data_IF_256747173232
#
_entry.id   IF_256747173232
#
_cell.length_a   1.000
_cell.length_b   1.000
_cell.length_c   1.000
_cell.angle_alpha   90.00
_cell.angle_beta   90.00
_cell.angle_gamma   90.00
#
_symmetry.space_group_name_H-M   'P 1'
#
loop_
_entity.id
_entity.type
_entity.pdbx_description
1 polymer ?
#
# COMPACT_ATOMS: atom_id res chain seq x y z
N UNK A 1 3.47 -11.95 11.95
CA UNK A 1 2.90 -12.91 10.42
C UNK A 1 2.53 -11.61 9.45
N UNK A 2 2.18 -11.49 8.61
CA UNK A 2 1.18 -10.67 7.72
C UNK A 2 0.06 -9.97 8.32
N UNK A 3 -0.72 -10.95 8.65
CA UNK A 3 -1.94 -10.74 9.47
C UNK A 3 -2.02 -9.80 10.53
N UNK A 4 -0.66 -9.49 11.32
CA UNK A 4 -0.09 -8.98 12.56
C UNK A 4 -0.44 -8.21 11.95
N UNK A 5 0.94 -7.70 11.07
CA UNK A 5 1.44 -6.70 10.73
C UNK A 5 -0.12 -5.59 9.84
N UNK A 6 -0.83 -6.44 9.62
CA UNK A 6 -2.29 -5.76 9.25
C UNK A 6 -2.71 -5.10 9.91
N UNK A 7 -2.97 -5.81 11.33
CA UNK A 7 -3.53 -5.12 12.48
C UNK A 7 -3.17 -4.36 13.19
N UNK A 8 -1.88 -3.83 13.44
CA UNK A 8 -1.13 -2.84 13.87
C UNK A 8 -1.18 -2.01 12.48
N UNK A 9 -1.17 -2.06 11.28
CA UNK A 9 -1.52 -0.38 10.40
C UNK A 9 -2.85 -0.37 10.52
N UNK A 10 -3.73 -1.28 10.52
CA UNK A 10 -5.20 -0.36 10.70
C UNK A 10 -5.55 -0.02 11.88
N UNK A 11 -4.51 -0.24 12.94
CA UNK A 11 -5.66 0.80 14.61
C UNK A 11 -4.62 2.05 14.32
N UNK A 12 -3.65 1.77 13.51
CA UNK A 12 -3.59 3.61 13.04
C UNK A 12 -4.04 3.97 12.04
N UNK A 13 -4.90 3.82 10.90
CA UNK A 13 -5.31 4.00 9.98
C UNK A 13 -6.13 5.29 10.14
N UNK A 14 -6.93 5.15 11.23
CA UNK A 14 -7.74 6.60 11.55
C UNK A 14 -6.66 8.10 12.13
N UNK A 15 -5.35 7.89 11.92
CA UNK A 15 -4.84 9.58 12.14
C UNK A 15 -4.79 10.06 10.91
N UNK A 16 -5.10 11.04 10.58
CA UNK A 16 -5.14 11.83 9.32
C UNK A 16 -3.51 11.64 9.04
N UNK A 17 -2.77 11.53 10.19
CA UNK A 17 -1.39 12.22 9.91
C UNK A 17 -0.97 10.90 8.94
N UNK A 18 -1.60 9.87 8.65
CA UNK A 18 -1.07 8.46 7.80
C UNK A 18 -1.55 8.66 6.66
N UNK A 19 -2.05 9.78 6.19
CA UNK A 19 -2.79 9.71 4.59
C UNK A 19 -1.07 10.43 3.80
N UNK A 20 -0.58 10.88 4.42
CA UNK A 20 0.66 11.60 4.11
C UNK A 20 1.77 11.06 3.95
N UNK A 21 1.52 9.87 4.07
CA UNK A 21 2.71 8.74 4.91
C UNK A 21 3.20 7.19 3.64
N UNK A 22 3.86 7.81 2.30
CA UNK A 22 4.26 6.64 1.59
C UNK A 22 3.77 5.30 1.98
N UNK A 23 5.01 5.15 3.19
CA UNK A 23 5.69 3.91 3.72
C UNK A 23 4.45 2.90 4.19
N UNK A 24 3.09 3.64 4.95
CA UNK A 24 2.27 3.07 5.48
C UNK A 24 1.22 2.21 4.23
N UNK A 25 1.01 3.31 3.11
CA UNK A 25 0.42 2.69 2.18
C UNK A 25 1.08 1.74 1.20
N UNK A 26 2.15 1.72 0.68
CA UNK A 26 2.72 0.35 0.48
C UNK A 26 2.84 -0.44 1.30
N UNK A 27 2.75 -0.73 2.70
CA UNK A 27 3.24 -1.71 3.28
C UNK A 27 1.24 -2.92 3.10
N UNK A 28 0.51 -1.36 3.49
CA UNK A 28 -1.05 -1.81 3.31
C UNK A 28 -1.44 -2.48 2.17
N UNK A 29 -0.96 -1.75 1.13
CA UNK A 29 -1.47 -2.86 -0.24
C UNK A 29 -0.44 -3.69 -0.60
N UNK A 30 0.83 -4.34 0.03
CA UNK A 30 1.22 -5.20 -0.06
C UNK A 30 0.67 -6.52 0.80
N UNK A 31 -0.06 -6.06 2.06
CA UNK A 31 -0.33 -7.03 2.89
C UNK A 31 -2.10 -7.42 2.00
N UNK A 32 -3.01 -6.50 1.54
CA UNK A 32 -4.17 -6.34 1.16
C UNK A 32 -3.51 -7.05 -0.14
N UNK A 33 -2.92 -7.06 -1.14
CA UNK A 33 -2.38 -8.24 -2.41
C UNK A 33 -2.30 -9.57 -1.66
N UNK A 34 -1.40 -9.60 -0.25
CA UNK A 34 -1.66 -11.40 0.03
C UNK A 34 -2.84 -11.86 0.62
N UNK A 35 -3.90 -11.22 0.75
CA UNK A 35 -5.19 -11.33 1.30
C UNK A 35 -5.60 -11.77 0.21
N UNK A 36 -5.57 -11.42 -0.96
CA UNK A 36 -6.34 -11.70 -2.52
C UNK A 36 -7.26 -10.24 -2.18
N UNK A 37 -7.09 -8.91 -1.82
CA UNK A 37 -7.86 -8.09 -1.63
C UNK A 37 -7.53 -7.30 -2.78
N UNK A 38 -7.81 -7.55 -3.62
CA UNK A 38 -7.27 -6.82 -5.16
C UNK A 38 -7.81 -5.48 -5.35
N UNK A 39 -8.71 -5.10 -5.16
CA UNK A 39 -8.94 -3.92 -5.64
C UNK A 39 -8.68 -2.84 -4.45
N UNK A 40 -8.96 -3.19 -3.06
CA UNK A 40 -7.78 -2.48 -2.15
C UNK A 40 -6.42 -2.70 -2.08
N UNK A 41 -6.08 -3.38 -2.51
CA UNK A 41 -4.42 -3.43 -2.69
C UNK A 41 -4.22 -2.46 -3.98
N UNK A 42 -4.87 -2.16 -4.66
CA UNK A 42 -5.03 -1.10 -6.41
C UNK A 42 -5.12 0.18 -5.53
N UNK A 43 -5.73 0.73 -5.16
CA UNK A 43 -5.95 1.75 -4.25
C UNK A 43 -5.17 1.95 -3.24
N UNK A 44 -4.34 1.48 -2.60
CA UNK A 44 -3.83 1.42 -1.19
C UNK A 44 -2.03 1.96 -2.45
N UNK A 45 -1.87 1.03 -3.45
CA UNK A 45 -0.48 1.68 -4.31
C UNK A 45 -0.85 2.68 -5.19
N UNK A 46 -1.95 3.12 -4.98
CA UNK A 46 -1.94 4.29 -6.21
C UNK A 46 -1.97 5.58 -5.03
N UNK A 47 -2.36 5.39 -3.72
CA UNK A 47 -1.78 6.57 -2.59
C UNK A 47 -0.24 6.69 -2.34
N UNK A 48 0.24 5.46 -2.60
CA UNK A 48 1.80 5.29 -2.29
C UNK A 48 2.12 6.00 -3.70
N UNK A 49 1.96 5.46 -4.38
CA UNK A 49 2.58 6.11 -5.87
C UNK A 49 2.33 7.85 -5.85
N UNK A 50 1.34 8.29 -5.28
CA UNK A 50 1.10 9.42 -5.49
C UNK A 50 2.24 10.32 -4.63
N UNK A 51 2.41 9.49 -3.37
CA UNK A 51 3.68 9.92 -2.14
C UNK A 51 4.81 9.90 -2.21
N UNK A 52 4.79 9.32 -3.70
CA UNK A 52 6.80 8.81 -3.82
C UNK A 52 7.76 10.01 -4.74
N UNK A 53 8.66 10.49 -4.18
CA UNK A 53 9.46 10.74 -4.71
C UNK A 53 10.45 10.27 -5.23
N UNK A 54 10.71 9.70 -5.06
CA UNK A 54 11.67 8.64 -5.53
C UNK A 54 11.33 7.77 -6.51
N UNK A 55 11.74 7.80 -8.19
CA UNK A 55 11.78 7.52 -9.32
C UNK A 55 11.72 5.94 -9.48
N UNK A 56 12.67 5.25 -8.88
CA UNK A 56 12.96 4.40 -8.56
C UNK A 56 11.71 3.51 -7.65
N UNK A 57 11.57 4.16 -6.36
CA UNK A 57 10.36 3.25 -5.91
C UNK A 57 9.49 3.26 -6.01
N UNK A 58 8.98 4.93 -7.14
CA UNK A 58 7.73 4.68 -7.54
C UNK A 58 7.47 3.60 -8.68
N UNK A 59 8.48 3.16 -9.54
CA UNK A 59 8.31 2.19 -10.85
C UNK A 59 8.24 0.99 -9.79
N UNK A 60 9.13 0.48 -9.16
CA UNK A 60 8.42 -0.67 -7.79
C UNK A 60 7.45 -0.58 -7.52
N UNK A 61 6.62 0.35 -7.15
CA UNK A 61 4.97 0.06 -6.73
C UNK A 61 3.95 0.02 -7.92
N UNK A 62 4.50 0.71 -8.39
CA UNK A 62 3.76 0.67 -10.34
C UNK A 62 3.63 -0.43 -10.92
N UNK A 63 4.96 -1.12 -10.86
CA UNK A 63 4.99 -2.63 -11.60
C UNK A 63 3.81 -3.18 -10.17
N UNK A 64 4.18 -3.64 -9.16
CA UNK A 64 3.48 -4.32 -8.06
C UNK A 64 1.72 -4.06 -8.62
N UNK A 65 1.26 -2.67 -8.47
CA UNK A 65 0.20 -2.33 -9.12
C UNK A 65 -0.47 -2.82 -9.75
N UNK A 66 0.09 -2.99 -11.26
CA UNK A 66 0.01 -3.99 -12.43
C UNK A 66 -0.23 -5.01 -12.24
N UNK A 67 0.92 -6.01 -11.69
CA UNK A 67 0.53 -7.57 -11.73
C UNK A 67 -1.49 -7.70 -10.84
N UNK A 68 -1.65 -6.88 -10.33
CA UNK A 68 -2.92 -7.17 -9.32
C UNK A 68 -4.26 -6.99 -10.16
N UNK A 69 -4.01 -6.38 -11.52
CA UNK A 69 -4.88 -6.43 -12.46
C UNK A 69 -5.19 -7.04 -13.70
N UNK A 70 -3.83 -7.70 -13.98
CA UNK A 70 -3.83 -8.97 -14.94
C UNK A 70 -4.34 -9.84 -14.67
#
# INVERSE_FOLDING_TARGET
>A
GAVAGLAALYVLGDDKRLNGYQPYWAARAGLLARLGQGPQAVEAYDRAIGLERDPAVRRFLQAKRTALIQ
#
